data_IF_920357879518
#
_entry.id   IF_920357879518
#
_cell.length_a   1.000
_cell.length_b   1.000
_cell.length_c   1.000
_cell.angle_alpha   90.00
_cell.angle_beta   90.00
_cell.angle_gamma   90.00
#
_symmetry.space_group_name_H-M   'P 1'
#
loop_
_entity.id
_entity.type
_entity.pdbx_description
1 polymer ?
#
# COMPACT_ATOMS: atom_id res chain seq x y z
N UNK A 1 22.60 -12.38 7.90
CA UNK A 1 21.36 -11.78 7.64
C UNK A 1 20.51 -11.37 8.64
N UNK A 2 20.07 -10.61 8.84
CA UNK A 2 18.79 -10.18 10.13
C UNK A 2 17.47 -10.00 10.02
N UNK A 3 16.79 -11.17 10.69
CA UNK A 3 15.27 -11.31 10.66
C UNK A 3 14.63 -9.97 11.48
N UNK A 4 14.25 -9.00 10.81
CA UNK A 4 13.29 -7.87 11.59
C UNK A 4 11.91 -8.60 11.61
N UNK A 5 11.59 -9.44 10.88
CA UNK A 5 9.84 -9.69 11.06
C UNK A 5 9.99 -11.03 12.03
N UNK A 6 10.63 -11.13 12.85
CA UNK A 6 10.38 -12.49 13.80
C UNK A 6 9.82 -12.53 13.95
N UNK A 7 8.73 -11.64 14.93
CA UNK A 7 8.17 -12.18 15.70
C UNK A 7 6.35 -12.04 14.83
N UNK A 8 7.03 -11.93 13.48
CA UNK A 8 4.91 -12.28 12.21
C UNK A 8 5.40 -13.68 12.50
N UNK A 9 3.88 -14.08 12.74
CA UNK A 9 3.75 -15.86 12.69
C UNK A 9 3.37 -16.20 11.46
N UNK A 10 2.90 -15.28 10.19
CA UNK A 10 2.88 -15.86 9.08
C UNK A 10 3.66 -15.16 8.31
N UNK A 11 3.35 -14.90 6.95
CA UNK A 11 4.52 -13.91 5.57
C UNK A 11 4.16 -12.56 5.84
N UNK A 12 5.64 -12.20 5.97
CA UNK A 12 5.73 -10.94 5.71
C UNK A 12 6.44 -10.64 3.76
N UNK A 13 5.55 -10.12 3.16
CA UNK A 13 6.05 -9.97 1.93
C UNK A 13 6.00 -8.42 1.45
N UNK A 14 6.42 -8.27 0.32
CA UNK A 14 6.78 -7.25 -0.56
C UNK A 14 7.05 -5.52 -0.08
N UNK A 15 7.83 -5.68 1.00
CA UNK A 15 8.56 -4.32 1.21
C UNK A 15 9.36 -3.48 0.67
N UNK A 16 8.66 -2.19 1.28
CA UNK A 16 9.01 -0.99 0.80
C UNK A 16 9.29 0.03 1.29
N UNK A 17 10.27 0.72 0.97
CA UNK A 17 11.29 1.37 1.96
C UNK A 17 10.49 2.73 1.82
N UNK A 18 10.42 3.72 2.62
CA UNK A 18 9.62 4.56 2.87
C UNK A 18 11.04 5.77 1.85
N UNK A 19 10.63 7.22 1.45
CA UNK A 19 11.53 7.85 0.06
C UNK A 19 12.66 8.54 1.27
N UNK A 20 12.22 8.55 2.59
CA UNK A 20 13.60 8.99 3.70
C UNK A 20 14.36 8.15 3.78
N UNK A 21 14.16 7.03 3.63
CA UNK A 21 14.71 5.64 3.98
C UNK A 21 14.59 5.10 5.22
N UNK A 22 13.82 6.06 6.20
CA UNK A 22 13.77 5.58 7.63
C UNK A 22 12.44 4.12 7.77
N UNK A 23 11.71 4.15 6.97
CA UNK A 23 10.87 3.10 7.68
C UNK A 23 10.69 2.03 6.60
N UNK A 24 9.93 1.35 6.53
CA UNK A 24 9.65 0.11 5.78
C UNK A 24 8.12 -0.19 5.78
N UNK A 25 7.36 -0.30 4.73
CA UNK A 25 6.00 -1.09 4.72
C UNK A 25 6.11 -2.35 3.83
N UNK A 26 4.79 -2.91 4.60
CA UNK A 26 5.41 -4.53 4.40
C UNK A 26 3.58 -4.92 3.58
N UNK A 27 3.61 -6.28 3.60
CA UNK A 27 2.21 -6.70 3.34
C UNK A 27 2.53 -8.21 4.37
N UNK A 28 1.39 -7.91 5.41
CA UNK A 28 1.55 -9.34 6.47
C UNK A 28 0.41 -10.13 5.82
N UNK A 29 0.75 -11.36 5.49
CA UNK A 29 -0.56 -12.74 4.91
C UNK A 29 -0.65 -13.73 6.06
N UNK A 30 -2.14 -13.15 6.45
CA UNK A 30 -2.26 -14.44 7.10
C UNK A 30 -3.11 -15.59 6.24
N UNK A 31 -2.72 -16.99 5.93
CA UNK A 31 -3.50 -17.96 5.28
C UNK A 31 -4.61 -18.57 5.43
N UNK A 32 -4.82 -18.17 6.96
CA UNK A 32 -6.27 -19.15 7.85
C UNK A 32 -7.09 -17.84 7.68
N UNK A 33 -7.60 -16.71 7.35
CA UNK A 33 -8.68 -16.15 7.47
C UNK A 33 -8.09 -15.27 5.37
N UNK A 34 -7.24 -15.76 5.12
CA UNK A 34 -6.68 -15.12 3.79
C UNK A 34 -6.51 -13.29 3.98
N UNK A 35 -6.28 -12.79 4.91
CA UNK A 35 -6.33 -11.08 5.48
C UNK A 35 -4.23 -11.26 4.81
N UNK A 36 -4.84 -10.31 4.56
CA UNK A 36 -3.44 -9.06 3.76
C UNK A 36 -3.32 -7.74 4.99
N UNK A 37 -2.63 -7.92 5.64
CA UNK A 37 -2.55 -6.00 6.83
C UNK A 37 -1.50 -5.68 6.43
N UNK A 38 -1.57 -4.37 6.15
CA UNK A 38 -0.47 -3.72 6.28
C UNK A 38 0.56 -3.43 7.16
N UNK A 39 1.49 -2.84 7.27
CA UNK A 39 2.08 -2.60 8.57
C UNK A 39 3.80 -1.87 7.97
N UNK A 40 4.34 -1.40 9.63
CA UNK A 40 5.03 -0.41 8.87
C UNK A 40 6.03 -0.30 9.98
N UNK A 41 7.22 -1.03 9.89
CA UNK A 41 8.39 -0.91 10.70
C UNK A 41 9.48 0.05 10.66
N UNK A 42 10.10 0.24 11.56
CA UNK A 42 11.51 0.65 11.20
C UNK A 42 12.74 -0.19 11.11
N UNK A 43 13.97 0.29 10.83
CA UNK A 43 15.20 -0.79 10.48
C UNK A 43 15.47 -1.95 11.62
N UNK A 44 15.11 -1.86 12.97
CA UNK A 44 15.05 -2.63 14.28
C UNK A 44 13.72 -3.35 14.33
N UNK A 45 13.02 -3.12 13.24
CA UNK A 45 11.92 -4.03 13.30
C UNK A 45 10.51 -3.43 14.26
N UNK A 46 10.75 -2.15 14.78
CA UNK A 46 9.85 -1.78 15.64
C UNK A 46 8.64 -1.09 15.01
N UNK A 47 7.84 -1.67 15.09
CA UNK A 47 6.22 -1.45 14.29
C UNK A 47 5.80 0.22 14.68
N UNK A 48 4.94 0.70 13.98
CA UNK A 48 4.37 1.94 14.43
C UNK A 48 3.66 1.76 15.06
N UNK A 49 3.56 2.41 16.19
CA UNK A 49 2.12 2.44 17.49
C UNK A 49 0.95 2.49 16.79
N UNK A 50 -0.10 2.08 17.37
CA UNK A 50 -1.31 2.59 16.96
C UNK A 50 -1.79 2.39 15.71
N UNK A 51 -0.94 1.77 14.36
CA UNK A 51 -1.62 1.74 13.17
C UNK A 51 -2.24 0.79 12.74
N UNK A 52 -3.73 0.89 12.65
CA UNK A 52 -4.75 0.50 12.69
C UNK A 52 -4.46 -0.47 11.58
N UNK A 53 -5.27 -1.93 11.99
CA UNK A 53 -5.52 -3.08 10.72
C UNK A 53 -6.43 -3.09 9.80
N UNK A 54 -5.36 -2.56 8.73
CA UNK A 54 -5.74 -2.28 7.08
C UNK A 54 -5.57 -3.35 5.94
N UNK A 55 -6.50 -3.70 5.73
CA UNK A 55 -6.87 -5.09 4.99
C UNK A 55 -5.88 -4.15 3.42
N UNK A 56 -4.90 -4.41 2.90
CA UNK A 56 -4.20 -3.94 1.70
C UNK A 56 -2.92 -4.71 0.80
N UNK A 57 -3.06 -4.77 -0.45
CA UNK A 57 -1.78 -5.14 -1.10
C UNK A 57 -1.31 -4.31 -2.02
N UNK A 58 -0.63 -4.60 -2.23
CA UNK A 58 0.25 -3.42 -3.49
C UNK A 58 0.66 -2.24 -3.33
N UNK A 59 1.43 -1.95 -1.50
CA UNK A 59 2.09 -0.76 -1.44
C UNK A 59 2.96 0.02 -1.99
N UNK A 60 2.75 1.05 -2.18
CA UNK A 60 3.53 2.51 -2.78
C UNK A 60 3.35 3.35 -1.57
N UNK A 61 4.57 4.06 -1.05
CA UNK A 61 4.83 4.92 -0.61
C UNK A 61 4.25 6.55 -1.67
N UNK A 62 4.40 7.42 -0.78
CA UNK A 62 3.96 8.87 -1.54
C UNK A 62 5.37 9.47 -1.50
N UNK A 63 5.35 10.81 -2.60
CA UNK A 63 6.43 10.89 -2.45
C UNK A 63 7.25 11.92 -1.56
N UNK A 64 6.66 11.99 -0.39
CA UNK A 64 6.91 12.82 0.75
C UNK A 64 7.00 11.82 1.81
N UNK A 65 6.65 11.07 1.93
CA UNK A 65 6.96 9.47 2.79
C UNK A 65 5.61 9.52 3.89
N UNK A 66 4.69 10.46 3.64
CA UNK A 66 3.61 10.97 4.71
C UNK A 66 2.46 9.44 4.46
N UNK A 67 2.45 9.33 3.36
CA UNK A 67 1.14 8.40 2.87
C UNK A 67 1.75 7.03 2.32
N UNK A 68 0.93 5.98 2.51
CA UNK A 68 0.87 4.88 2.01
C UNK A 68 -0.09 4.91 0.47
N UNK A 69 -0.07 4.41 -0.34
CA UNK A 69 -1.11 3.90 -1.33
C UNK A 69 -1.18 2.43 -1.58
N UNK A 70 -2.31 1.60 -1.48
CA UNK A 70 -2.32 0.39 -1.45
C UNK A 70 -3.71 0.18 -2.25
N UNK A 71 -4.00 -1.15 -2.41
CA UNK A 71 -5.16 -1.54 -2.74
C UNK A 71 -5.96 -2.49 -1.81
N UNK A 72 -7.31 -2.49 -1.75
CA UNK A 72 -8.19 -3.50 -0.74
C UNK A 72 -9.39 -4.21 -1.30
N UNK A 73 -9.21 -5.36 -1.26
CA UNK A 73 -10.69 -6.25 -1.41
C UNK A 73 -11.57 -6.33 -0.36
N UNK A 74 -11.51 -5.85 0.72
CA UNK A 74 -12.19 -5.65 2.00
C UNK A 74 -12.61 -4.80 1.89
N UNK A 75 -12.57 -3.31 1.82
CA UNK A 75 -13.28 -2.19 1.80
C UNK A 75 -14.31 -2.21 0.88
N UNK A 76 -15.04 -1.36 0.73
CA UNK A 76 -16.44 -1.23 0.06
C UNK A 76 -16.16 -1.43 -1.19
N UNK A 77 -15.45 -0.30 -1.71
CA UNK A 77 -14.97 -0.31 -3.15
C UNK A 77 -14.01 -0.86 -3.61
N UNK A 78 -13.88 -2.48 -3.54
CA UNK A 78 -13.01 -3.67 -3.96
C UNK A 78 -11.97 -2.96 -5.45
N UNK A 79 -10.85 -3.65 -4.78
CA UNK A 79 -9.95 -3.24 -6.19
C UNK A 79 -9.52 -1.89 -6.62
N UNK A 80 -9.71 -1.08 -5.57
CA UNK A 80 -9.59 0.50 -5.63
C UNK A 80 -8.09 1.09 -4.84
N UNK A 81 -7.68 2.21 -5.44
CA UNK A 81 -6.53 2.59 -4.73
C UNK A 81 -7.21 3.26 -3.57
N UNK A 82 -6.91 3.27 -2.57
CA UNK A 82 -6.65 3.72 -1.58
C UNK A 82 -5.51 4.43 -0.74
N UNK A 83 -5.60 5.94 -0.29
CA UNK A 83 -4.32 6.17 0.38
C UNK A 83 -4.66 5.96 1.97
N UNK A 84 -3.81 5.91 3.09
CA UNK A 84 -3.82 6.39 4.27
C UNK A 84 -2.49 7.13 4.94
N UNK A 85 -2.41 7.42 6.06
CA UNK A 85 -1.32 8.70 6.39
C UNK A 85 -0.52 7.48 6.97
N UNK A 86 0.55 7.73 7.27
CA UNK A 86 1.75 6.76 8.11
C UNK A 86 1.44 6.75 9.11
N UNK A 87 0.90 7.75 9.88
CA UNK A 87 0.03 7.20 11.75
C UNK A 87 -1.31 6.21 11.54
N UNK A 88 -2.16 5.95 10.49
CA UNK A 88 -3.16 5.04 10.31
C UNK A 88 -4.51 5.74 10.43
N UNK A 89 -4.26 7.20 9.94
CA UNK A 89 -5.08 8.69 10.31
C UNK A 89 -5.64 8.66 8.41
N UNK A 90 -6.68 9.37 8.39
CA UNK A 90 -7.57 9.66 7.14
C UNK A 90 -7.01 8.59 5.94
N UNK A 91 -7.98 7.48 6.07
CA UNK A 91 -8.25 6.43 5.03
C UNK A 91 -9.19 6.83 4.27
N UNK A 92 -8.49 7.04 2.55
CA UNK A 92 -9.22 7.89 1.73
C UNK A 92 -9.07 6.81 0.28
N UNK A 93 -10.57 6.54 -0.21
CA UNK A 93 -10.61 6.24 -1.65
C UNK A 93 -10.25 7.36 -2.59
N UNK A 94 -9.12 6.73 -3.81
CA UNK A 94 -8.57 7.61 -4.37
C UNK A 94 -9.19 7.50 -5.77
N UNK A 95 -9.46 6.19 -6.40
CA UNK A 95 -10.11 6.18 -7.35
C UNK A 95 -11.27 4.89 -7.33
N UNK A 96 -12.65 5.55 -8.46
CA UNK A 96 -13.59 4.73 -8.79
C UNK A 96 -13.88 4.11 -9.75
N UNK A 97 -12.97 3.58 -10.57
CA UNK A 97 -12.66 2.81 -11.59
C UNK A 97 -13.46 1.76 -11.82
N UNK A 98 -13.92 1.28 -11.01
CA UNK A 98 -15.03 -0.25 -10.83
C UNK A 98 -13.90 -0.94 -11.83
N UNK A 99 -13.59 -1.86 -11.15
CA UNK A 99 -13.01 -3.60 -11.41
C UNK A 99 -11.97 -3.61 -11.97
N UNK A 100 -10.58 -3.25 -11.71
CA UNK A 100 -9.29 -3.33 -12.36
C UNK A 100 -8.12 -4.21 -10.86
N UNK A 101 -7.26 -4.90 -11.01
CA UNK A 101 -5.94 -5.15 -10.02
C UNK A 101 -5.16 -3.85 -10.38
N UNK A 102 -5.35 -2.77 -9.92
CA UNK A 102 -4.12 -1.75 -10.26
C UNK A 102 -3.06 -2.46 -9.32
N UNK A 103 -1.91 -1.21 -9.77
CA UNK A 103 -0.44 -1.78 -8.98
C UNK A 103 -0.24 0.05 -8.90
N UNK A 104 -0.37 0.59 -7.74
CA UNK A 104 0.10 2.11 -8.06
C UNK A 104 1.62 2.38 -7.72
N UNK A 105 2.00 3.10 -8.37
CA UNK A 105 3.31 4.21 -8.15
C UNK A 105 3.44 5.35 -8.16
N UNK A 106 3.90 5.98 -7.56
CA UNK A 106 3.87 7.39 -6.83
C UNK A 106 4.63 7.92 -8.14
N UNK A 107 4.47 9.22 -8.37
CA UNK A 107 6.04 9.89 -9.37
C UNK A 107 6.79 10.45 -7.95
N UNK A 108 7.99 10.94 -9.01
CA UNK A 108 8.50 11.21 -7.60
C UNK A 108 8.47 13.10 -7.07
N UNK A 109 7.55 13.50 -7.74
CA UNK A 109 7.08 14.90 -7.93
C UNK A 109 5.87 15.17 -6.78
N UNK A 110 5.36 13.72 -6.35
CA UNK A 110 3.70 13.11 -5.93
C UNK A 110 2.97 13.79 -6.97
N UNK A 111 2.97 14.35 -8.20
CA UNK A 111 1.27 14.60 -8.57
C UNK A 111 0.67 13.72 -9.49
N UNK A 112 1.42 12.59 -9.70
CA UNK A 112 0.88 11.22 -10.83
C UNK A 112 0.51 9.89 -10.17
N UNK A 113 -0.05 9.20 -10.49
CA UNK A 113 0.05 7.97 -10.16
C UNK A 113 -0.24 7.15 -11.77
N UNK A 114 1.11 6.19 -11.91
CA UNK A 114 0.52 4.98 -12.53
C UNK A 114 -0.01 3.71 -12.22
N UNK A 115 -0.90 3.12 -12.94
CA UNK A 115 -1.78 2.43 -12.68
C UNK A 115 -1.65 1.37 -14.06
N UNK A 116 -1.41 0.28 -13.64
CA UNK A 116 -2.01 -0.84 -14.64
C UNK A 116 -3.39 -1.29 -14.70
N UNK A 117 -4.47 -0.87 -15.45
CA UNK A 117 -5.61 -1.60 -15.69
C UNK A 117 -6.15 -2.65 -16.96
N UNK A 118 -6.87 -3.41 -16.42
CA UNK A 118 -6.98 -4.85 -17.52
C UNK A 118 -8.09 -4.07 -18.35
N UNK A 119 -7.99 -4.64 -19.85
CA UNK A 119 -8.49 -3.55 -21.09
C UNK A 119 -9.10 -4.79 -21.60
N UNK A 120 -10.41 -5.13 -22.04
CA UNK A 120 -10.57 -6.28 -23.10
C UNK A 120 -9.21 -6.28 -24.15
N UNK A 121 -8.50 -5.62 -24.35
CA UNK A 121 -7.49 -5.91 -25.16
C UNK A 121 -5.88 -6.76 -24.40
N UNK A 122 -6.07 -6.20 -22.75
CA UNK A 122 -4.61 -6.69 -22.12
C UNK A 122 -4.73 -6.57 -20.92
N UNK A 123 -3.57 -5.90 -20.45
CA UNK A 123 -2.89 -4.88 -19.41
C UNK A 123 -1.99 -3.88 -19.91
N UNK A 124 -3.11 -2.43 -19.82
CA UNK A 124 -2.04 -1.12 -20.01
C UNK A 124 -1.77 -0.49 -19.36
N UNK A 125 -1.05 0.63 -19.29
CA UNK A 125 -0.57 1.36 -18.11
C UNK A 125 -1.29 2.59 -18.19
N UNK A 126 -1.86 3.04 -17.23
CA UNK A 126 -2.91 4.09 -17.22
C UNK A 126 -1.65 5.16 -16.17
N UNK A 127 -1.96 7.09 -16.57
CA UNK A 127 -1.19 7.74 -15.90
C UNK A 127 -2.16 8.53 -14.81
N UNK A 128 -3.02 8.97 -13.53
CA UNK A 128 -3.88 9.56 -13.28
C UNK A 128 -3.21 10.80 -12.46
N UNK A 129 -3.78 12.48 -12.37
CA UNK A 129 -3.59 13.24 -11.47
C UNK A 129 -3.41 12.97 -9.98
N UNK A 130 -2.29 13.26 -9.26
CA UNK A 130 -2.37 12.71 -7.69
C UNK A 130 -2.13 14.27 -6.84
N UNK A 131 -2.70 15.26 -7.33
CA UNK A 131 -3.09 16.28 -6.70
C UNK A 131 -4.35 16.53 -6.05
N UNK A 132 -4.77 16.18 -4.64
CA UNK A 132 -5.55 16.85 -3.77
C UNK A 132 -6.11 15.50 -3.04
N UNK A 133 -5.68 14.61 -3.21
CA UNK A 133 -5.31 13.24 -2.18
C UNK A 133 -4.89 13.54 -0.92
#
# INVERSE_FOLDING_TARGET
LNNITEYDKFSSNHPKVSPNGKLIAYTYENPFDNSKELKIINWYGEAVEDFPNINGKHISWDANGLKILFISDALESKNEIFSVWKDGTHLQQITKCHNYKSYPAVSADGKKISISLKTDNGWDIYIIPFEDY
#
